data_IF_448242171165
#
_entry.id   IF_448242171165
#
_cell.length_a   1.000
_cell.length_b   1.000
_cell.length_c   1.000
_cell.angle_alpha   90.00
_cell.angle_beta   90.00
_cell.angle_gamma   90.00
#
_symmetry.space_group_name_H-M   'P 1'
#
loop_
_entity.id
_entity.type
_entity.pdbx_description
1 polymer ?
#
# COMPACT_ATOMS: atom_id res chain seq x y z
N UNK A 1 -4.35 -30.18 1.62
CA UNK A 1 -4.59 -29.93 0.13
C UNK A 1 -4.38 -28.56 -0.32
N UNK A 2 -3.15 -28.28 -0.93
CA UNK A 2 -2.59 -27.02 -1.67
C UNK A 2 -3.06 -26.69 -2.71
N UNK A 3 -3.67 -25.60 -2.28
CA UNK A 3 -4.26 -24.79 -3.30
C UNK A 3 -2.98 -24.33 -4.14
N UNK A 4 -2.76 -24.62 -5.59
CA UNK A 4 -1.69 -24.57 -6.35
C UNK A 4 -2.19 -23.45 -7.08
N UNK A 5 -2.56 -22.33 -6.54
CA UNK A 5 -3.00 -21.21 -7.70
C UNK A 5 -1.72 -20.77 -8.52
N UNK A 6 -1.66 -21.31 -9.79
CA UNK A 6 -0.60 -20.86 -11.06
C UNK A 6 -0.78 -19.50 -11.46
N UNK A 7 0.86 -18.71 -10.36
CA UNK A 7 0.73 -17.46 -10.28
C UNK A 7 1.78 -17.36 -11.63
N UNK A 8 1.93 -18.33 -12.75
CA UNK A 8 2.35 -17.98 -14.28
C UNK A 8 2.62 -16.60 -14.88
N UNK A 9 1.18 -16.16 -14.54
CA UNK A 9 0.70 -14.81 -15.27
C UNK A 9 1.53 -13.98 -15.11
N UNK A 10 1.73 -13.60 -13.72
CA UNK A 10 1.91 -12.51 -12.90
C UNK A 10 3.74 -12.19 -13.07
N UNK A 11 4.35 -13.67 -13.51
CA UNK A 11 5.59 -13.51 -13.64
C UNK A 11 5.58 -13.40 -15.26
N UNK A 12 4.82 -13.23 -16.20
CA UNK A 12 5.00 -12.70 -17.40
C UNK A 12 4.67 -11.18 -17.97
N UNK A 13 3.98 -11.20 -16.69
CA UNK A 13 3.59 -9.23 -17.47
C UNK A 13 4.76 -8.29 -17.17
N UNK A 14 4.86 -7.72 -18.54
CA UNK A 14 5.57 -6.66 -19.13
C UNK A 14 6.17 -5.26 -18.34
N UNK A 15 6.60 -4.91 -18.78
CA UNK A 15 7.60 -3.54 -17.78
C UNK A 15 6.51 -2.36 -18.21
N UNK A 16 5.92 -2.61 -19.43
CA UNK A 16 4.79 -1.18 -19.92
C UNK A 16 3.49 -1.92 -19.11
N UNK A 17 3.32 -3.31 -18.99
CA UNK A 17 2.14 -3.33 -18.08
C UNK A 17 2.01 -3.12 -16.71
N UNK A 18 3.50 -3.28 -15.80
CA UNK A 18 3.26 -2.77 -14.09
C UNK A 18 3.27 -1.29 -14.08
N UNK A 19 3.88 -0.47 -15.15
CA UNK A 19 3.57 0.98 -14.92
C UNK A 19 1.98 1.30 -15.22
N UNK A 20 1.61 0.29 -16.20
CA UNK A 20 0.44 0.85 -16.40
C UNK A 20 -0.88 1.09 -15.51
N UNK A 21 -0.66 -0.56 -14.87
CA UNK A 21 -1.34 -0.83 -13.34
C UNK A 21 -0.91 0.30 -12.37
N UNK A 22 0.22 0.95 -11.96
CA UNK A 22 0.79 1.77 -11.38
C UNK A 22 -0.37 3.18 -11.67
N UNK A 23 -0.28 3.12 -13.13
CA UNK A 23 -0.87 4.42 -13.50
C UNK A 23 -2.44 4.50 -13.21
N UNK A 24 -2.86 3.28 -13.57
CA UNK A 24 -4.39 2.96 -13.71
C UNK A 24 -5.12 2.98 -12.15
N UNK A 25 -4.23 2.21 -11.10
CA UNK A 25 -4.64 2.20 -9.54
C UNK A 25 -4.25 3.85 -8.86
N UNK A 26 -2.98 4.79 -9.48
CA UNK A 26 -2.82 6.01 -8.57
C UNK A 26 -4.13 6.90 -9.81
N UNK A 27 -4.51 6.99 -10.75
CA UNK A 27 -5.52 7.67 -11.81
C UNK A 27 -6.87 7.19 -10.85
N UNK A 28 -7.41 6.07 -10.41
CA UNK A 28 -8.26 5.45 -9.77
C UNK A 28 -8.61 6.25 -8.51
N UNK A 29 -6.90 6.70 -7.66
CA UNK A 29 -7.37 7.32 -6.34
C UNK A 29 -7.33 8.78 -6.90
N UNK A 30 -7.16 9.18 -7.65
CA UNK A 30 -7.45 10.53 -8.17
C UNK A 30 -8.97 11.11 -8.60
N UNK A 31 -9.23 10.43 -9.52
CA UNK A 31 -10.46 10.17 -9.84
C UNK A 31 -11.34 10.08 -9.38
N UNK A 32 -11.32 9.49 -7.76
CA UNK A 32 -12.08 9.11 -7.13
C UNK A 32 -12.25 10.56 -5.96
N UNK A 33 -11.27 11.22 -5.78
CA UNK A 33 -11.33 12.39 -5.03
C UNK A 33 -12.10 13.31 -4.71
N UNK A 34 -13.08 13.91 -6.11
CA UNK A 34 -14.28 14.56 -6.22
C UNK A 34 -15.52 14.29 -5.50
N UNK A 35 -15.38 12.68 -5.80
CA UNK A 35 -16.94 11.87 -4.63
C UNK A 35 -16.48 11.76 -3.43
N UNK A 36 -15.46 11.21 -3.37
CA UNK A 36 -15.23 10.70 -2.10
C UNK A 36 -15.90 11.40 -0.90
N UNK A 37 -16.24 12.68 -0.31
CA UNK A 37 -16.85 13.13 0.49
C UNK A 37 -18.61 13.16 0.40
N UNK A 38 -19.15 13.01 -1.02
CA UNK A 38 -20.29 12.69 -1.51
C UNK A 38 -20.52 11.08 -1.30
N UNK A 39 -19.72 10.24 -1.81
CA UNK A 39 -20.08 8.79 -2.05
C UNK A 39 -19.76 8.66 0.25
N UNK A 40 -19.25 9.09 0.71
CA UNK A 40 -18.94 8.88 2.26
C UNK A 40 -20.40 9.25 3.22
N UNK A 41 -20.76 9.92 2.82
CA UNK A 41 -22.04 10.97 3.30
C UNK A 41 -23.08 9.38 2.77
N UNK A 42 -23.40 9.35 1.59
CA UNK A 42 -24.30 8.19 1.29
C UNK A 42 -24.41 6.56 1.95
N UNK A 43 -22.76 6.24 2.15
CA UNK A 43 -22.65 5.20 2.86
C UNK A 43 -23.15 5.28 4.38
N UNK A 44 -22.65 6.53 5.12
CA UNK A 44 -22.83 6.52 6.02
C UNK A 44 -24.18 6.56 6.74
N UNK A 45 -24.96 7.26 5.65
CA UNK A 45 -26.47 7.63 5.68
C UNK A 45 -27.14 5.93 5.72
N UNK A 46 -26.70 5.06 4.67
CA UNK A 46 -26.99 4.12 4.40
C UNK A 46 -27.06 2.84 5.52
N UNK A 47 -25.31 3.03 6.16
CA UNK A 47 -25.06 1.38 6.83
C UNK A 47 -24.57 1.95 8.00
N UNK A 48 -24.61 3.19 8.69
CA UNK A 48 -24.36 4.37 10.04
C UNK A 48 -23.12 4.17 10.28
N UNK A 49 -22.71 3.96 10.99
CA UNK A 49 -21.90 5.04 12.18
C UNK A 49 -20.39 3.64 12.52
N UNK A 50 -21.25 2.35 11.66
CA UNK A 50 -20.22 1.12 12.21
C UNK A 50 -19.37 1.13 10.55
N UNK A 51 -19.91 1.82 9.57
CA UNK A 51 -18.70 1.65 8.45
C UNK A 51 -17.32 2.57 8.74
N UNK A 52 -17.61 3.40 9.76
CA UNK A 52 -16.11 4.27 9.98
C UNK A 52 -14.89 3.04 10.55
N UNK A 53 -15.45 1.85 10.88
CA UNK A 53 -14.62 0.31 11.11
C UNK A 53 -14.42 -0.26 10.21
N UNK A 54 -14.65 0.15 8.85
CA UNK A 54 -14.34 -0.78 7.78
C UNK A 54 -13.23 -0.66 6.97
N UNK A 55 -12.18 0.51 7.16
CA UNK A 55 -10.46 0.73 6.61
C UNK A 55 -9.89 -0.36 7.90
N UNK A 56 -10.00 -0.42 9.24
CA UNK A 56 -9.37 -1.03 10.18
C UNK A 56 -9.64 -2.55 9.98
N UNK A 57 -11.13 -3.15 9.73
CA UNK A 57 -11.29 -4.24 9.25
C UNK A 57 -10.27 -5.05 8.30
N UNK A 58 -10.59 -3.95 7.16
CA UNK A 58 -9.58 -4.37 5.53
C UNK A 58 -8.12 -4.68 6.42
N UNK A 59 -7.24 -3.51 6.87
CA UNK A 59 -6.51 -4.42 7.37
C UNK A 59 -6.08 -5.03 8.44
N UNK A 60 -7.08 -5.62 9.23
CA UNK A 60 -6.83 -6.16 10.25
C UNK A 60 -7.38 -7.92 9.63
N UNK A 61 -8.02 -8.05 8.53
CA UNK A 61 -8.05 -9.25 7.37
C UNK A 61 -6.62 -9.63 6.67
N UNK A 62 -6.09 -8.20 6.26
CA UNK A 62 -4.85 -8.58 5.28
C UNK A 62 -3.54 -8.83 6.28
N UNK A 63 -3.31 -8.09 7.12
CA UNK A 63 -2.99 -9.09 8.49
C UNK A 63 -2.51 -10.28 8.74
N UNK A 64 -3.63 -11.46 9.27
CA UNK A 64 -4.21 -12.00 9.35
C UNK A 64 -3.81 -12.88 8.03
N UNK A 65 -4.23 -12.64 6.77
CA UNK A 65 -3.66 -13.27 5.37
C UNK A 65 -2.41 -13.20 5.53
N UNK A 66 -1.77 -12.12 5.72
CA UNK A 66 -0.31 -12.28 5.37
C UNK A 66 0.39 -13.11 6.29
N UNK A 67 -0.17 -13.09 7.84
CA UNK A 67 0.11 -14.04 9.17
C UNK A 67 0.07 -15.53 8.64
N UNK A 68 -0.81 -16.09 7.88
CA UNK A 68 -1.28 -17.13 7.61
C UNK A 68 -0.49 -17.07 6.08
N UNK A 69 0.04 -16.60 5.81
CA UNK A 69 0.30 -16.88 4.42
C UNK A 69 1.94 -16.98 5.02
N UNK A 70 2.61 -16.31 5.63
CA UNK A 70 4.08 -16.50 6.51
C UNK A 70 4.30 -17.72 7.04
N UNK A 71 3.41 -18.38 8.10
CA UNK A 71 3.43 -19.83 8.63
C UNK A 71 3.04 -20.54 7.82
N UNK A 72 2.32 -20.52 6.75
CA UNK A 72 1.81 -22.07 6.17
C UNK A 72 2.20 -21.80 4.70
N UNK A 73 2.60 -20.69 3.92
CA UNK A 73 3.00 -21.01 2.84
C UNK A 73 3.95 -20.44 2.38
N UNK A 74 5.02 -19.56 2.92
CA UNK A 74 5.80 -19.06 3.06
C UNK A 74 7.07 -20.24 4.06
N UNK A 75 6.50 -20.60 5.18
CA UNK A 75 7.09 -21.38 6.05
C UNK A 75 8.35 -20.65 6.61
N UNK A 76 8.15 -19.25 7.31
CA UNK A 76 9.28 -18.26 7.47
C UNK A 76 9.99 -19.21 8.78
N UNK A 77 10.57 -18.99 8.91
CA UNK A 77 11.42 -19.36 10.53
C UNK A 77 12.09 -18.79 10.86
N UNK A 78 12.64 -17.17 10.48
CA UNK A 78 12.98 -16.25 11.42
C UNK A 78 12.65 -15.36 11.96
N UNK A 79 12.42 -15.48 13.32
CA UNK A 79 11.78 -14.68 14.14
C UNK A 79 11.73 -13.25 14.22
N UNK A 80 12.67 -12.82 13.55
CA UNK A 80 12.93 -11.30 13.00
C UNK A 80 11.96 -10.52 12.40
N UNK A 81 11.86 -11.52 11.17
CA UNK A 81 10.44 -11.43 10.64
C UNK A 81 8.98 -11.28 10.95
N UNK A 82 8.61 -11.87 12.06
CA UNK A 82 7.47 -12.03 12.80
C UNK A 82 7.30 -10.67 13.95
N UNK A 83 8.62 -10.15 14.33
CA UNK A 83 8.88 -9.24 15.29
C UNK A 83 8.86 -8.19 14.04
N UNK A 84 9.27 -7.99 13.08
CA UNK A 84 9.10 -6.73 11.67
C UNK A 84 7.35 -6.82 11.83
N UNK A 85 6.63 -8.24 11.21
CA UNK A 85 5.35 -7.92 11.10
C UNK A 85 4.33 -7.10 11.91
N UNK A 86 4.89 -7.67 13.57
CA UNK A 86 3.76 -7.46 14.86
C UNK A 86 4.00 -5.81 14.97
N UNK A 87 5.26 -5.59 14.53
CA UNK A 87 5.88 -4.05 14.96
C UNK A 87 5.12 -3.23 13.89
N UNK A 88 5.03 -3.98 12.36
CA UNK A 88 4.59 -2.86 12.02
C UNK A 88 2.72 -3.18 11.33
N UNK A 89 2.47 -4.08 11.83
CA UNK A 89 1.10 -4.43 12.40
C UNK A 89 0.61 -3.38 13.04
N UNK A 90 1.29 -3.66 14.46
CA UNK A 90 0.75 -2.53 15.44
C UNK A 90 1.18 -1.05 15.23
N UNK A 91 2.02 -0.57 14.60
CA UNK A 91 2.42 1.11 14.17
C UNK A 91 1.00 1.52 13.49
N UNK A 92 0.74 0.58 12.35
CA UNK A 92 -0.53 0.75 11.47
C UNK A 92 -2.05 0.52 12.29
N UNK A 93 -1.90 0.08 13.09
CA UNK A 93 -2.88 0.10 14.18
C UNK A 93 -3.02 1.31 14.99
N UNK A 94 -2.05 1.34 15.45
CA UNK A 94 -1.70 3.02 15.90
C UNK A 94 -1.69 4.49 15.23
N UNK A 95 -1.62 4.36 13.74
CA UNK A 95 -1.81 4.94 13.15
C UNK A 95 -3.50 5.54 12.87
N UNK A 96 -4.16 4.22 12.55
CA UNK A 96 -5.81 4.41 12.63
C UNK A 96 -6.22 4.82 13.65
N UNK A 97 -5.89 4.12 14.94
CA UNK A 97 -6.18 5.04 15.93
C UNK A 97 -6.02 6.80 16.44
N UNK A 98 -4.75 7.11 16.31
CA UNK A 98 -4.41 8.10 16.67
C UNK A 98 -4.26 9.73 15.64
N UNK A 99 -4.91 9.26 14.21
CA UNK A 99 -4.13 9.96 13.39
C UNK A 99 -5.41 10.03 12.46
N UNK A 100 -6.27 8.91 12.70
CA UNK A 100 -7.57 9.01 11.69
C UNK A 100 -8.79 9.04 12.42
N UNK A 101 -9.16 10.93 11.97
CA UNK A 101 -10.54 11.38 12.74
C UNK A 101 -11.85 10.42 12.26
N UNK A 102 -11.57 10.75 10.79
CA UNK A 102 -12.75 9.95 9.96
C UNK A 102 -12.67 8.87 9.71
N UNK A 103 -13.60 7.70 9.38
CA UNK A 103 -13.59 6.39 8.68
C UNK A 103 -13.01 6.79 7.54
N UNK A 104 -13.38 7.39 6.67
CA UNK A 104 -12.56 7.84 5.30
C UNK A 104 -11.07 7.58 5.32
N UNK A 105 -10.62 8.58 5.98
CA UNK A 105 -9.14 8.84 6.16
C UNK A 105 -8.24 7.47 6.76
N UNK A 106 -9.27 6.23 7.34
CA UNK A 106 -8.28 4.93 7.67
C UNK A 106 -8.47 4.14 6.17
N UNK A 107 -8.41 4.40 4.76
CA UNK A 107 -8.71 4.05 3.58
C UNK A 107 -7.51 4.51 3.22
N UNK A 108 -6.72 5.76 3.52
CA UNK A 108 -5.49 6.57 3.47
C UNK A 108 -4.32 5.04 3.38
N UNK A 109 -4.41 4.72 4.58
CA UNK A 109 -3.49 3.54 4.75
C UNK A 109 -3.29 2.15 4.32
N UNK A 110 -4.33 2.05 3.40
CA UNK A 110 -4.55 0.79 2.56
C UNK A 110 -4.26 1.34 1.08
N UNK A 111 -4.86 2.35 0.96
CA UNK A 111 -4.55 2.67 -0.90
C UNK A 111 -3.00 3.33 -0.97
N UNK A 112 -2.52 3.89 -0.27
CA UNK A 112 -1.14 4.17 0.01
C UNK A 112 0.03 3.47 0.39
N UNK A 113 -0.25 2.37 1.40
CA UNK A 113 0.41 1.00 1.63
C UNK A 113 0.35 0.16 0.48
N UNK A 114 -0.75 0.02 0.02
CA UNK A 114 -1.09 -0.33 -1.17
C UNK A 114 0.02 -0.01 -2.79
N UNK A 115 -0.19 1.11 -2.53
CA UNK A 115 0.07 1.86 -3.92
C UNK A 115 1.84 1.79 -3.87
N UNK A 116 2.31 1.72 -2.72
CA UNK A 116 3.93 1.66 -2.34
C UNK A 116 4.45 0.28 -2.94
N UNK A 117 3.83 -0.66 -2.57
CA UNK A 117 3.55 -2.43 -3.56
C UNK A 117 3.79 -2.33 -4.76
N UNK A 118 2.74 -1.90 -5.25
CA UNK A 118 2.87 -1.48 -6.88
C UNK A 118 3.99 -1.50 -7.40
N UNK A 119 4.20 -0.14 -6.61
CA UNK A 119 5.36 0.71 -7.08
C UNK A 119 7.00 0.55 -7.03
N UNK A 120 6.95 -0.67 -5.71
CA UNK A 120 7.81 -1.44 -5.56
C UNK A 120 8.14 -2.72 -6.91
N UNK A 121 6.85 -3.30 -7.13
CA UNK A 121 6.20 -4.05 -8.06
C UNK A 121 7.34 -3.80 -9.45
N UNK A 122 6.72 -2.58 -9.73
CA UNK A 122 6.94 -2.24 -11.10
C UNK A 122 8.55 -1.70 -11.22
N UNK A 123 9.20 -0.77 -10.11
CA UNK A 123 10.60 -0.69 -9.99
C UNK A 123 11.54 -1.92 -10.02
N UNK A 124 11.18 -2.99 -9.81
CA UNK A 124 12.02 -4.42 -9.64
C UNK A 124 12.39 -4.59 -11.27
N UNK A 125 11.70 -4.37 -11.79
CA UNK A 125 12.31 -4.66 -13.41
C UNK A 125 13.07 -3.50 -13.64
N UNK A 126 13.29 -2.68 -13.88
CA UNK A 126 14.11 -1.68 -13.48
C UNK A 126 15.62 -1.24 -12.89
N UNK A 127 15.00 -0.95 -11.76
CA UNK A 127 16.40 -1.28 -10.68
C UNK A 127 17.40 -2.36 -10.00
N UNK A 128 18.27 -2.35 -9.72
CA UNK A 128 19.27 -3.15 -8.98
C UNK A 128 19.42 -2.56 -7.45
N UNK A 129 19.37 -3.83 -7.05
CA UNK A 129 19.75 -3.41 -5.43
C UNK A 129 19.14 -2.47 -4.84
N UNK A 130 19.60 -2.23 -3.46
CA UNK A 130 18.76 -1.54 -2.60
C UNK A 130 18.20 0.17 -2.97
N UNK A 131 18.51 0.40 -4.08
CA UNK A 131 17.88 2.03 -4.16
C UNK A 131 16.91 1.24 -4.96
N UNK A 132 16.22 0.21 -5.36
CA UNK A 132 14.70 0.28 -5.82
C UNK A 132 14.14 0.44 -4.75
N UNK A 133 14.21 0.86 -3.24
CA UNK A 133 13.31 0.85 -2.28
C UNK A 133 13.37 2.64 -2.10
N UNK A 134 14.55 3.54 -2.49
CA UNK A 134 14.52 4.39 -2.31
C UNK A 134 14.00 5.29 -3.16
N UNK A 135 14.38 4.31 -4.59
CA UNK A 135 12.91 4.88 -5.32
C UNK A 135 11.20 5.09 -5.66
N UNK A 136 11.12 3.91 -4.89
CA UNK A 136 9.52 3.44 -4.53
C UNK A 136 9.34 4.49 -3.51
N UNK A 137 9.95 4.71 -2.55
CA UNK A 137 9.76 5.46 -1.49
C UNK A 137 9.29 6.96 -2.63
N UNK A 138 10.35 7.58 -2.71
CA UNK A 138 10.75 9.17 -3.82
C UNK A 138 9.50 8.98 -4.23
N UNK A 139 9.17 7.98 -5.30
CA UNK A 139 7.88 8.34 -6.04
C UNK A 139 6.05 7.90 -4.86
N UNK A 140 6.21 7.40 -4.33
CA UNK A 140 5.11 6.88 -3.57
C UNK A 140 4.70 8.46 -2.95
N UNK A 141 5.64 9.51 -2.60
CA UNK A 141 5.52 10.29 -1.41
C UNK A 141 5.19 11.21 -2.54
N UNK A 142 5.92 11.45 -3.37
CA UNK A 142 5.50 12.27 -4.41
C UNK A 142 3.91 12.08 -5.46
N UNK A 143 3.43 10.86 -5.36
CA UNK A 143 1.63 10.54 -5.62
C UNK A 143 1.15 10.83 -4.50
N UNK A 144 1.52 10.56 -3.57
CA UNK A 144 1.05 10.82 -2.12
C UNK A 144 0.58 12.18 -1.86
N UNK A 145 1.55 13.16 -2.07
CA UNK A 145 1.32 14.62 -2.64
C UNK A 145 1.17 15.10 -2.85
N UNK A 146 1.07 14.51 -4.25
CA UNK A 146 -0.16 15.01 -5.59
C UNK A 146 -1.28 15.19 -5.15
N UNK A 147 -1.86 14.38 -4.92
CA UNK A 147 -3.19 13.67 -4.34
C UNK A 147 -4.08 14.91 -3.36
N UNK A 148 -3.28 15.25 -2.44
CA UNK A 148 -3.13 16.62 -1.67
C UNK A 148 -3.45 18.05 -2.63
N UNK A 149 -2.12 18.08 -3.10
CA UNK A 149 -2.42 19.30 -4.12
C UNK A 149 -3.79 18.90 -5.27
N UNK A 150 -4.15 18.04 -5.67
CA UNK A 150 -5.62 17.85 -6.37
C UNK A 150 -6.20 18.20 -5.60
N UNK A 151 -6.51 17.49 -3.77
CA UNK A 151 -7.83 17.99 -3.42
C UNK A 151 -7.93 19.37 -3.24
N UNK A 152 -6.83 20.33 -3.00
CA UNK A 152 -6.54 21.53 -2.38
C UNK A 152 -7.54 22.87 -4.06
N UNK A 153 -7.05 21.74 -5.19
CA UNK A 153 -8.05 22.51 -6.34
C UNK A 153 -9.55 22.41 -6.27
N UNK A 154 -10.07 21.18 -5.59
CA UNK A 154 -11.63 21.02 -5.62
C UNK A 154 -12.54 21.78 -4.68
N UNK A 155 -13.38 22.53 -5.04
CA UNK A 155 -13.85 23.38 -4.24
C UNK A 155 -14.71 22.55 -3.29
N UNK A 156 -14.51 21.31 -3.15
CA UNK A 156 -15.66 20.63 -2.27
C UNK A 156 -14.68 19.79 -1.00
N UNK A 157 -13.28 19.91 -1.62
CA UNK A 157 -12.00 19.24 -0.79
C UNK A 157 -11.58 20.52 0.11
N UNK A 158 -11.07 20.10 1.27
CA UNK A 158 -9.96 21.50 1.80
C UNK A 158 -8.32 20.68 1.78
N UNK A 159 -7.41 21.10 1.09
CA UNK A 159 -6.01 21.11 1.19
C UNK A 159 -5.67 20.86 2.66
N UNK A 160 -5.15 19.56 3.71
CA UNK A 160 -4.66 19.40 4.61
C UNK A 160 -3.58 18.24 4.68
N UNK A 161 -2.39 19.26 5.44
CA UNK A 161 -0.75 18.78 5.37
C UNK A 161 -1.06 17.34 6.52
N UNK A 162 -1.36 17.37 7.18
CA UNK A 162 -2.17 15.42 7.61
C UNK A 162 -2.40 14.79 6.83
N UNK A 163 -2.72 14.80 5.69
CA UNK A 163 -3.34 13.86 4.78
C UNK A 163 -1.92 13.60 4.10
N UNK A 164 -1.09 14.23 3.45
CA UNK A 164 0.26 14.37 3.10
C UNK A 164 1.27 13.04 4.06
N UNK A 165 1.07 13.36 5.18
CA UNK A 165 1.68 12.70 6.54
C UNK A 165 1.53 11.60 6.16
N UNK A 166 0.10 11.57 6.23
CA UNK A 166 -0.89 9.57 6.59
C UNK A 166 -0.26 9.32 5.00
N UNK A 167 -0.29 10.11 3.99
CA UNK A 167 -0.03 9.25 2.68
C UNK A 167 1.22 8.85 2.98
N UNK A 168 2.27 9.25 3.08
CA UNK A 168 3.94 9.31 3.44
C UNK A 168 3.73 8.09 4.59
N UNK A 169 3.39 7.89 5.86
CA UNK A 169 3.50 7.07 6.77
C UNK A 169 2.54 5.88 6.07
N UNK A 170 1.89 6.12 5.31
CA UNK A 170 1.29 4.90 4.45
C UNK A 170 1.55 3.88 4.07
N UNK A 171 2.76 4.68 2.72
CA UNK A 171 3.87 4.29 2.02
C UNK A 171 4.80 3.95 2.15
N UNK A 172 5.48 4.21 3.56
CA UNK A 172 6.37 4.02 4.25
C UNK A 172 6.54 2.81 5.05
N UNK A 173 5.14 2.38 5.64
CA UNK A 173 4.90 1.21 6.22
C UNK A 173 4.72 0.09 5.41
N UNK A 174 4.22 0.28 3.98
CA UNK A 174 4.09 -0.29 3.01
C UNK A 174 5.38 -1.05 2.65
N UNK A 175 6.29 0.38 2.22
CA UNK A 175 7.89 0.17 2.08
C UNK A 175 8.88 -0.95 3.50
N UNK A 176 8.63 -0.22 4.26
CA UNK A 176 9.01 -1.38 5.68
C UNK A 176 8.40 -2.92 5.69
N UNK A 177 6.84 -2.92 5.17
CA UNK A 177 6.79 -4.66 5.27
C UNK A 177 7.53 -4.96 4.29
N UNK A 178 7.38 -4.70 2.85
CA UNK A 178 8.15 -5.29 1.86
C UNK A 178 9.67 -5.22 2.13
N UNK A 179 10.62 -4.53 2.69
CA UNK A 179 12.15 -4.82 3.03
C UNK A 179 12.28 -5.72 4.31
N UNK A 180 11.47 -5.84 5.35
CA UNK A 180 11.60 -6.76 6.86
C UNK A 180 10.60 -7.89 6.94
N UNK A 181 9.62 -7.79 6.20
CA UNK A 181 8.58 -8.82 6.11
C UNK A 181 8.79 -9.80 5.24
N UNK A 182 8.37 -9.04 3.62
CA UNK A 182 8.52 -10.27 2.25
C UNK A 182 9.97 -10.15 1.80
N UNK A 183 11.01 -9.68 2.43
CA UNK A 183 12.21 -9.56 1.65
C UNK A 183 12.45 -10.29 0.70
N UNK A 184 11.57 -9.39 -0.55
CA UNK A 184 11.94 -9.77 -1.99
C UNK A 184 13.13 -10.06 -2.08
N UNK A 185 13.89 -11.34 -2.82
CA UNK A 185 14.95 -11.72 -3.76
C UNK A 185 15.18 -10.41 -4.94
N UNK A 186 16.54 -9.56 -4.45
CA UNK A 186 16.47 -8.68 -5.39
C UNK A 186 17.83 -8.77 -5.83
N UNK A 187 18.08 -10.13 -7.18
CA UNK A 187 19.42 -10.78 -7.44
C UNK A 187 19.89 -9.05 -8.15
N UNK A 188 21.28 -9.27 -8.25
CA UNK A 188 22.10 -8.02 -9.17
C UNK A 188 22.60 -9.44 -10.13
N UNK A 189 21.59 -9.42 -10.78
CA UNK A 189 21.82 -9.84 -11.99
C UNK A 189 23.56 -9.30 -12.73
N UNK A 190 24.49 -9.54 -11.88
CA UNK A 190 25.76 -9.00 -12.75
C UNK A 190 25.20 -9.81 -14.52
N UNK A 191 25.53 -9.07 -15.74
CA UNK A 191 25.29 -9.02 -16.95
C UNK A 191 26.62 -10.50 -17.06
N UNK A 192 26.35 -11.72 -17.35
CA UNK A 192 27.52 -12.17 -17.79
C UNK A 192 27.46 -11.86 -19.42
N UNK A 193 28.94 -11.02 -18.88
CA UNK A 193 29.45 -10.49 -20.46
C UNK A 193 30.12 -12.10 -20.50
N UNK A 194 29.78 -12.65 -22.23
CA UNK A 194 29.52 -13.55 -23.01
C UNK A 194 30.29 -13.03 -24.08
#
# INVERSE_FOLDING_TARGET
MAISINYGFIKKVSLEWRWGIVAIYTGSIYAFLPFGTAFWRFVLNHWGSSINYLGLFFVCVLGTYFLIYLIFQKQVKKVSVYLAFFAISGACLALLKYMCVAGAERFHLLLYGTLSVIVFWAFKLHAKGNRIYLYTIMLAFLLGATDEFIQGILPMRVFDVRDIFMNWLSSGMGELFIIFVLRPNITIHTPIIK
#
